data_IF_800045358649
#
_entry.id   IF_800045358649
#
_cell.length_a   1.000
_cell.length_b   1.000
_cell.length_c   1.000
_cell.angle_alpha   90.00
_cell.angle_beta   90.00
_cell.angle_gamma   90.00
#
_symmetry.space_group_name_H-M   'P 1'
#
loop_
_entity.id
_entity.type
_entity.pdbx_description
1 polymer ?
#
# COMPACT_ATOMS: atom_id res chain seq x y z
N UNK A 1 5.35 7.36 -2.63
CA UNK A 1 3.95 7.92 -3.48
C UNK A 1 3.21 6.55 -3.36
N UNK A 2 2.08 7.08 -2.96
CA UNK A 2 1.37 5.72 -2.74
C UNK A 2 -0.03 5.76 -3.81
N UNK A 3 0.33 4.64 -4.65
CA UNK A 3 -0.53 4.14 -6.08
C UNK A 3 -2.52 4.36 -6.02
N UNK A 4 -2.53 4.14 -4.86
CA UNK A 4 -4.37 3.98 -4.32
C UNK A 4 -4.60 5.20 -4.29
N UNK A 5 -3.64 6.56 -3.86
CA UNK A 5 -3.96 7.80 -3.90
C UNK A 5 -3.71 8.53 -5.13
N UNK A 6 -4.14 8.11 -6.43
CA UNK A 6 -3.43 8.77 -7.69
C UNK A 6 -4.48 8.77 -8.25
N UNK A 7 -5.55 10.39 -8.62
CA UNK A 7 -6.18 10.48 -9.46
C UNK A 7 -6.30 10.74 -10.72
N UNK A 8 -5.20 10.92 -10.92
CA UNK A 8 -5.06 11.37 -13.01
C UNK A 8 -3.50 11.00 -12.61
N UNK A 9 -2.80 10.41 -13.94
CA UNK A 9 -2.06 10.50 -14.41
C UNK A 9 -1.95 11.20 -16.58
N UNK A 10 -1.23 12.20 -16.35
CA UNK A 10 -1.23 13.40 -17.51
C UNK A 10 0.57 12.75 -17.98
N UNK A 11 0.18 13.33 -19.55
CA UNK A 11 1.46 13.50 -20.44
C UNK A 11 2.06 14.83 -20.87
N UNK A 12 2.42 15.63 -20.34
CA UNK A 12 3.23 16.84 -21.14
C UNK A 12 4.22 17.98 -20.23
N UNK A 13 5.08 18.14 -21.15
CA UNK A 13 6.08 17.36 -21.75
C UNK A 13 6.75 16.64 -20.49
N UNK A 14 6.74 16.21 -19.72
CA UNK A 14 6.81 15.43 -18.55
C UNK A 14 5.40 14.80 -17.81
N UNK A 15 5.46 13.02 -17.34
CA UNK A 15 4.34 12.57 -17.27
C UNK A 15 4.62 13.74 -15.57
N UNK A 16 3.39 14.20 -15.16
CA UNK A 16 3.21 14.08 -13.88
C UNK A 16 1.58 13.49 -13.73
N UNK A 17 1.84 12.97 -11.99
CA UNK A 17 0.95 12.45 -11.39
C UNK A 17 0.18 13.53 -10.41
N UNK A 18 -0.96 13.09 -10.47
CA UNK A 18 -1.72 14.33 -9.45
C UNK A 18 -2.31 13.06 -8.31
N UNK A 19 -2.73 13.72 -7.32
CA UNK A 19 -3.32 12.69 -6.37
C UNK A 19 -4.40 13.48 -5.51
N UNK A 20 -5.17 12.94 -5.05
CA UNK A 20 -6.63 13.20 -4.61
C UNK A 20 -6.52 14.32 -3.64
N UNK A 21 -5.77 14.57 -2.79
CA UNK A 21 -4.93 15.52 -1.79
C UNK A 21 -4.73 16.84 -2.90
N UNK A 22 -4.44 16.80 -4.26
CA UNK A 22 -4.19 17.49 -4.93
C UNK A 22 -2.76 18.20 -5.09
N UNK A 23 -1.67 17.53 -4.26
CA UNK A 23 -0.15 17.08 -4.73
C UNK A 23 -0.35 16.56 -5.85
N UNK A 24 0.55 17.45 -6.60
CA UNK A 24 1.15 17.12 -8.08
C UNK A 24 2.79 16.45 -8.17
N UNK A 25 3.10 15.35 -8.50
CA UNK A 25 4.17 14.98 -9.26
C UNK A 25 5.02 14.66 -10.39
N UNK A 26 5.97 15.07 -11.11
CA UNK A 26 6.52 14.92 -12.22
C UNK A 26 7.55 14.31 -12.15
N UNK A 27 7.23 12.85 -12.59
CA UNK A 27 7.79 11.69 -12.85
C UNK A 27 8.77 11.35 -13.95
N UNK A 28 9.57 10.49 -14.46
CA UNK A 28 10.57 10.34 -15.49
C UNK A 28 10.09 9.17 -16.30
N UNK A 29 8.90 8.25 -15.53
CA UNK A 29 8.18 7.42 -16.15
C UNK A 29 7.17 7.87 -17.03
N UNK A 30 6.86 7.13 -18.26
CA UNK A 30 5.90 7.61 -19.21
C UNK A 30 4.24 6.90 -18.67
N UNK A 31 3.19 7.39 -19.54
CA UNK A 31 1.78 7.20 -18.49
C UNK A 31 1.81 5.31 -18.18
N UNK A 32 2.10 4.83 -19.47
CA UNK A 32 1.84 3.30 -19.61
C UNK A 32 3.14 2.70 -18.77
N UNK A 33 4.31 3.06 -18.38
CA UNK A 33 4.71 2.70 -17.17
C UNK A 33 4.39 3.21 -15.63
N UNK A 34 4.09 3.72 -15.66
CA UNK A 34 2.97 4.27 -14.54
C UNK A 34 2.02 2.99 -14.04
N UNK A 35 1.39 3.44 -15.18
CA UNK A 35 -0.25 1.99 -14.71
C UNK A 35 0.58 0.55 -14.88
N UNK A 36 1.82 0.46 -15.73
CA UNK A 36 2.29 -0.89 -15.31
C UNK A 36 2.97 -1.37 -13.91
N UNK A 37 3.75 -0.11 -13.49
CA UNK A 37 4.17 -0.46 -11.81
C UNK A 37 2.85 -0.12 -10.98
N UNK A 38 2.14 0.77 -11.08
CA UNK A 38 1.06 0.45 -10.38
C UNK A 38 0.02 -1.43 -10.43
N UNK A 39 -0.19 -1.76 -11.56
CA UNK A 39 -0.91 -2.78 -11.09
C UNK A 39 0.41 -3.92 -10.96
N UNK A 40 1.17 -3.96 -10.96
CA UNK A 40 2.50 -5.02 -10.54
C UNK A 40 2.22 -4.78 -8.88
N UNK A 41 2.56 -3.65 -7.77
CA UNK A 41 2.57 -3.38 -7.00
C UNK A 41 1.17 -4.01 -6.45
N UNK A 42 0.07 -3.55 -7.00
CA UNK A 42 -1.63 -4.38 -6.59
C UNK A 42 -1.57 -5.69 -6.87
N UNK A 43 -1.32 -6.27 -7.82
CA UNK A 43 -0.67 -7.70 -8.09
C UNK A 43 0.07 -8.26 -7.14
N UNK A 44 1.00 -7.56 -6.41
CA UNK A 44 2.26 -8.31 -5.25
C UNK A 44 1.48 -8.04 -4.52
N UNK A 45 0.99 -7.20 -3.90
CA UNK A 45 -0.09 -7.31 -2.77
C UNK A 45 -0.97 -8.53 -2.34
N UNK A 46 -1.75 -8.55 -3.44
CA UNK A 46 -2.88 -9.77 -3.51
C UNK A 46 -2.07 -11.61 -3.48
N UNK A 47 -1.02 -11.14 -4.45
CA UNK A 47 -0.05 -12.58 -4.09
C UNK A 47 0.67 -12.68 -2.57
N UNK A 48 0.98 -11.40 -2.19
CA UNK A 48 1.25 -11.44 -0.64
C UNK A 48 0.62 -12.00 -0.04
N UNK A 49 -1.21 -11.77 0.20
CA UNK A 49 -2.02 -11.91 1.19
C UNK A 49 -2.06 -13.23 0.55
N UNK A 50 -2.91 -13.98 -0.34
CA UNK A 50 -2.86 -15.59 -0.77
C UNK A 50 -1.90 -16.03 0.06
N UNK A 51 -0.57 -16.10 -0.12
CA UNK A 51 0.61 -16.48 0.19
C UNK A 51 0.01 -16.69 2.19
N UNK A 52 0.14 -15.52 3.02
CA UNK A 52 -0.24 -16.07 4.38
C UNK A 52 -1.27 -16.23 4.41
N UNK A 53 -2.37 -16.34 3.70
CA UNK A 53 -3.51 -17.22 4.19
C UNK A 53 -3.24 -18.84 4.39
N UNK A 54 -2.57 -19.64 3.63
CA UNK A 54 -1.45 -20.34 4.15
C UNK A 54 -1.15 -21.08 5.40
N UNK A 55 -1.73 -20.07 6.07
CA UNK A 55 -1.75 -20.43 7.67
C UNK A 55 -3.28 -20.74 7.77
N UNK A 56 -3.72 -21.99 8.09
CA UNK A 56 -5.24 -22.33 8.58
C UNK A 56 -4.78 -22.00 9.80
N UNK A 57 -5.24 -21.16 10.33
CA UNK A 57 -5.22 -20.99 12.02
C UNK A 57 -6.17 -22.16 12.39
N UNK A 58 -5.12 -22.74 12.88
CA UNK A 58 -5.86 -24.06 13.82
C UNK A 58 -7.24 -23.76 15.00
N UNK A 59 -8.02 -23.07 14.03
CA UNK A 59 -9.16 -22.92 15.04
C UNK A 59 -9.64 -23.93 15.63
N UNK A 60 -8.82 -24.68 16.72
CA UNK A 60 -9.73 -25.55 17.84
C UNK A 60 -10.28 -24.33 18.25
N UNK A 61 -12.16 -24.67 19.07
CA UNK A 61 -12.46 -24.38 20.13
C UNK A 61 -12.23 -23.41 20.85
N UNK A 62 -11.37 -22.73 20.96
CA UNK A 62 -10.59 -22.19 22.42
C UNK A 62 -11.49 -21.22 22.75
N UNK A 63 -12.62 -21.41 24.52
CA UNK A 63 -13.01 -20.52 25.19
C UNK A 63 -11.90 -19.94 26.23
N UNK A 64 -11.32 -18.56 25.82
CA UNK A 64 -10.41 -18.00 26.37
C UNK A 64 -8.84 -17.79 25.75
N UNK A 65 -9.09 -17.14 24.75
CA UNK A 65 -7.61 -16.64 24.60
C UNK A 65 -7.17 -15.02 23.77
N UNK A 66 -6.56 -14.70 23.86
CA UNK A 66 -6.01 -13.35 24.27
C UNK A 66 -6.21 -12.41 22.49
N UNK A 67 -6.22 -11.21 22.69
CA UNK A 67 -6.26 -10.69 21.24
C UNK A 67 -4.61 -11.21 20.47
N UNK A 68 -4.54 -10.92 19.17
CA UNK A 68 -3.09 -11.16 17.96
C UNK A 68 -2.25 -9.91 18.49
N UNK A 69 -0.60 -10.10 18.67
CA UNK A 69 0.24 -9.38 18.54
C UNK A 69 0.18 -8.09 17.05
N UNK A 70 -1.00 -7.34 17.72
CA UNK A 70 -1.15 -5.95 16.95
C UNK A 70 0.20 -5.42 16.75
N UNK A 71 1.12 -4.60 15.57
CA UNK A 71 1.78 -3.61 15.12
C UNK A 71 1.82 -2.77 16.39
N UNK A 72 2.97 -2.56 17.03
CA UNK A 72 2.60 -1.42 18.37
C UNK A 72 3.46 0.00 17.85
N UNK A 73 2.35 0.70 17.77
CA UNK A 73 2.43 2.08 17.55
C UNK A 73 3.83 2.87 18.66
N UNK A 74 4.82 3.04 18.43
CA UNK A 74 6.12 3.99 19.06
C UNK A 74 5.53 5.03 19.03
N UNK A 75 4.89 5.81 19.66
CA UNK A 75 4.62 7.65 19.89
C UNK A 75 6.32 7.61 20.68
N UNK A 76 7.51 8.21 19.92
CA UNK A 76 8.01 8.62 20.43
C UNK A 76 8.33 10.23 21.00
N UNK A 77 8.03 10.40 22.68
CA UNK A 77 7.47 11.55 22.81
C UNK A 77 9.01 12.33 23.02
N UNK A 78 9.27 13.39 22.46
CA UNK A 78 10.32 13.79 22.34
C UNK A 78 10.52 15.05 23.36
N UNK A 79 10.82 15.12 24.62
CA UNK A 79 11.12 15.72 25.86
C UNK A 79 11.71 17.48 25.24
N UNK A 80 11.56 18.19 26.58
CA UNK A 80 11.09 19.68 26.80
C UNK A 80 12.73 20.18 26.00
#
# INVERSE_FOLDING_TARGET
>A
MNPDLMERIEATPDTVVSLVDGTKHVVIEDVDQVVALVRHFRASVVALAQHMEVQPASVGPDPGSAPAPGLRLVTRSGGE
#
